data_IF_299297570281
#
_entry.id   IF_299297570281
#
_cell.length_a   1.000
_cell.length_b   1.000
_cell.length_c   1.000
_cell.angle_alpha   90.00
_cell.angle_beta   90.00
_cell.angle_gamma   90.00
#
_symmetry.space_group_name_H-M   'P 1'
#
loop_
_entity.id
_entity.type
_entity.pdbx_description
1 polymer ?
#
# COMPACT_ATOMS: atom_id res chain seq x y z
N UNK A 1 21.62 10.13 -3.52
CA UNK A 1 20.68 10.04 -2.66
C UNK A 1 19.92 9.19 -3.09
N UNK A 2 19.23 8.42 -1.93
CA UNK A 2 18.75 7.20 -1.51
C UNK A 2 17.26 6.32 -2.68
N UNK A 3 17.50 7.02 -3.18
CA UNK A 3 16.06 6.56 -4.13
C UNK A 3 16.76 7.00 -6.06
N UNK A 4 17.51 7.40 -6.08
CA UNK A 4 17.93 7.61 -7.54
C UNK A 4 16.98 8.32 -8.24
N UNK A 5 16.16 8.86 -8.09
CA UNK A 5 15.06 8.98 -8.76
C UNK A 5 15.50 9.67 -10.47
N UNK A 6 15.29 9.10 -11.44
CA UNK A 6 15.35 9.88 -12.48
C UNK A 6 14.09 10.74 -12.96
N UNK A 7 14.04 11.90 -13.10
CA UNK A 7 13.18 13.24 -13.38
C UNK A 7 12.21 12.73 -14.61
N UNK A 8 11.25 12.44 -15.32
CA UNK A 8 10.30 12.28 -16.40
C UNK A 8 10.43 13.12 -17.01
N UNK A 9 10.99 14.71 -16.90
CA UNK A 9 11.76 15.63 -17.55
C UNK A 9 13.15 15.74 -17.55
N UNK A 10 13.40 16.86 -18.48
CA UNK A 10 14.60 17.40 -18.64
C UNK A 10 15.20 18.38 -17.52
N UNK A 11 15.49 17.99 -16.55
CA UNK A 11 15.76 19.20 -15.88
C UNK A 11 14.19 19.91 -14.76
N UNK A 12 14.07 18.93 -13.87
CA UNK A 12 12.99 18.89 -13.09
C UNK A 12 13.86 18.29 -11.44
N UNK A 13 13.59 19.44 -10.82
CA UNK A 13 14.07 19.06 -9.23
C UNK A 13 12.92 18.70 -8.33
N UNK A 14 11.71 18.01 -8.87
CA UNK A 14 10.96 17.44 -8.29
C UNK A 14 10.01 16.50 -8.62
N UNK A 15 11.36 14.92 -8.58
CA UNK A 15 10.54 13.76 -9.65
C UNK A 15 9.55 13.34 -8.96
N UNK A 16 8.70 13.31 -9.76
CA UNK A 16 7.29 12.23 -9.11
C UNK A 16 7.34 10.71 -9.36
N UNK A 17 8.01 9.99 -8.20
CA UNK A 17 7.67 8.45 -9.13
C UNK A 17 6.42 7.62 -8.57
N UNK A 18 5.17 8.59 -9.16
CA UNK A 18 3.63 8.07 -9.12
C UNK A 18 4.03 6.58 -8.82
N UNK A 19 4.81 5.67 -9.67
CA UNK A 19 4.57 4.23 -10.27
C UNK A 19 5.29 3.33 -9.23
N UNK A 20 6.45 3.83 -8.60
CA UNK A 20 6.74 3.55 -6.67
C UNK A 20 5.87 3.78 -5.61
N UNK A 21 5.31 4.96 -5.97
CA UNK A 21 4.35 5.18 -4.65
C UNK A 21 3.37 4.25 -5.08
N UNK A 22 3.00 4.28 -6.45
CA UNK A 22 1.67 3.14 -6.37
C UNK A 22 1.97 1.65 -5.72
N UNK A 23 3.13 1.12 -5.96
CA UNK A 23 3.53 0.30 -5.65
C UNK A 23 3.89 -0.45 -4.04
N UNK A 24 4.67 0.68 -3.08
CA UNK A 24 4.35 0.90 -1.62
C UNK A 24 2.79 0.43 -1.25
N UNK A 25 1.98 1.46 -1.54
CA UNK A 25 0.63 1.57 -1.74
C UNK A 25 0.12 -0.01 -1.90
N UNK A 26 0.02 -0.62 -2.93
CA UNK A 26 -0.41 -1.89 -3.08
C UNK A 26 0.38 -2.47 -2.16
N UNK A 27 1.51 -2.51 -1.49
CA UNK A 27 2.20 -3.87 -0.72
C UNK A 27 1.70 -3.30 0.62
N UNK A 28 1.64 -2.31 0.74
CA UNK A 28 0.95 -2.34 2.02
C UNK A 28 -0.73 -2.50 2.46
N UNK A 29 -1.49 -2.13 1.05
CA UNK A 29 -2.79 -2.89 0.88
C UNK A 29 -3.21 -4.28 1.06
N UNK A 30 -2.20 -4.77 0.00
CA UNK A 30 -3.02 -6.52 -0.46
C UNK A 30 -1.51 -7.26 -0.36
N UNK A 31 -0.38 -7.06 0.58
CA UNK A 31 0.55 -7.38 1.11
C UNK A 31 0.45 -7.49 2.74
N UNK A 32 0.95 -6.35 3.37
CA UNK A 32 0.41 -6.78 4.50
C UNK A 32 -0.50 -6.39 5.42
N UNK A 33 -1.32 -5.22 4.77
CA UNK A 33 -2.66 -5.65 5.05
C UNK A 33 -3.47 -6.86 4.73
N UNK A 34 -3.17 -7.83 4.09
CA UNK A 34 -3.96 -8.80 3.32
C UNK A 34 -5.20 -8.42 2.71
N UNK A 35 -5.40 -7.15 1.83
CA UNK A 35 -7.01 -7.30 1.09
C UNK A 35 -6.78 -7.76 0.15
N UNK A 36 -7.77 -8.12 -0.26
CA UNK A 36 -8.38 -9.37 -1.63
C UNK A 36 -9.23 -8.49 -2.32
N UNK A 37 -9.21 -8.41 -3.50
CA UNK A 37 -10.27 -7.90 -4.22
C UNK A 37 -10.60 -9.56 -5.10
N UNK A 38 -11.92 -9.74 -5.18
CA UNK A 38 -12.09 -11.13 -5.59
C UNK A 38 -14.13 -10.63 -6.01
N UNK A 39 -14.46 -11.83 -7.20
CA UNK A 39 -15.40 -11.26 -7.70
C UNK A 39 -16.92 -10.73 -6.54
N UNK A 40 -16.91 -11.61 -4.90
CA UNK A 40 -17.35 -10.79 -4.07
C UNK A 40 -16.96 -10.13 -3.18
N UNK A 41 -16.31 -8.86 -3.45
CA UNK A 41 -15.69 -7.71 -3.15
C UNK A 41 -14.59 -7.77 -2.30
N UNK A 42 -14.06 -6.71 -1.70
CA UNK A 42 -13.00 -7.04 -0.97
C UNK A 42 -13.49 -7.75 0.29
N UNK A 43 -12.06 -8.47 0.54
CA UNK A 43 -11.93 -9.50 1.57
C UNK A 43 -11.02 -9.38 2.20
N UNK A 44 -10.68 -9.92 3.90
CA UNK A 44 -9.20 -9.79 3.98
C UNK A 44 -8.66 -11.34 4.17
N UNK A 45 -7.17 -11.94 3.83
CA UNK A 45 -6.56 -12.83 4.11
C UNK A 45 -5.55 -12.73 4.94
N UNK A 46 -4.91 -14.39 5.47
CA UNK A 46 -4.01 -14.18 6.01
C UNK A 46 -2.52 -13.41 5.43
N UNK A 47 -1.73 -12.83 6.12
CA UNK A 47 -0.82 -11.95 5.31
C UNK A 47 0.55 -12.04 6.69
N UNK A 48 1.13 -11.25 6.97
CA UNK A 48 1.98 -10.92 7.75
C UNK A 48 3.01 -9.93 8.16
N UNK A 49 3.08 -8.97 9.23
CA UNK A 49 3.79 -7.66 9.56
C UNK A 49 5.34 -7.65 9.53
N UNK A 50 6.30 -6.64 8.61
CA UNK A 50 7.37 -6.74 8.76
C UNK A 50 7.44 -6.89 10.24
N UNK A 51 9.20 -7.46 10.48
CA UNK A 51 9.79 -7.21 11.94
C UNK A 51 9.72 -5.71 12.76
N UNK A 52 9.23 -5.81 13.86
CA UNK A 52 9.04 -4.15 14.66
C UNK A 52 7.42 -3.74 14.19
N UNK A 53 6.89 -4.33 13.44
CA UNK A 53 5.75 -3.75 13.29
C UNK A 53 4.85 -4.14 14.05
N UNK A 54 3.56 -3.65 15.11
CA UNK A 54 2.87 -3.99 15.96
C UNK A 54 1.23 -4.19 15.03
N UNK A 55 0.94 -3.30 14.32
CA UNK A 55 0.03 -3.26 13.60
C UNK A 55 -0.84 -2.34 12.63
N UNK A 56 -1.33 -2.96 11.77
CA UNK A 56 -1.64 -2.15 10.49
C UNK A 56 -2.97 -1.66 10.48
N UNK A 57 -3.73 -0.53 10.22
CA UNK A 57 -4.87 -0.10 10.49
C UNK A 57 -5.27 0.84 8.40
N UNK A 58 -6.47 0.02 7.98
CA UNK A 58 -6.56 0.16 6.53
C UNK A 58 -8.36 0.72 6.89
N UNK A 59 -8.26 2.42 6.54
CA UNK A 59 -9.60 2.56 6.71
C UNK A 59 -10.34 3.14 5.31
N UNK A 60 -11.45 3.40 5.48
CA UNK A 60 -12.60 3.75 4.08
C UNK A 60 -12.27 2.78 2.70
N UNK A 61 -12.69 1.60 2.70
CA UNK A 61 -11.91 1.09 2.28
C UNK A 61 -13.30 0.14 1.29
N UNK A 62 -13.35 0.71 0.12
CA UNK A 62 -14.60 0.37 -0.66
C UNK A 62 -15.58 1.17 -0.30
N UNK A 63 -16.98 0.98 -0.80
CA UNK A 63 -18.52 2.32 -0.94
C UNK A 63 -18.79 2.06 0.39
N UNK A 64 -18.55 0.91 1.11
CA UNK A 64 -19.50 1.01 2.64
C UNK A 64 -18.32 1.45 3.84
N UNK A 65 -17.20 1.89 3.40
CA UNK A 65 -15.92 2.44 4.17
C UNK A 65 -15.41 1.74 5.09
N UNK A 66 -15.60 0.56 4.88
CA UNK A 66 -15.05 -0.51 5.51
C UNK A 66 -13.32 -0.14 6.00
N UNK A 67 -13.49 -0.79 7.48
CA UNK A 67 -12.27 -0.78 8.25
C UNK A 67 -11.12 -2.16 8.62
N UNK A 68 -9.85 -2.31 8.24
CA UNK A 68 -9.20 -3.77 8.10
C UNK A 68 -8.28 -3.49 8.93
N UNK A 69 -8.07 -4.63 9.87
CA UNK A 69 -6.90 -4.00 10.71
C UNK A 69 -6.33 -5.46 10.84
N UNK A 70 -4.93 -5.36 11.05
CA UNK A 70 -3.75 -6.38 11.34
C UNK A 70 -3.13 -6.10 12.61
N UNK A 71 -3.32 -7.33 13.75
CA UNK A 71 -2.15 -7.22 14.42
C UNK A 71 -0.74 -8.31 14.81
N UNK A 72 -0.09 -8.10 14.91
CA UNK A 72 1.07 -8.86 15.10
C UNK A 72 0.33 -10.24 15.97
#
# INVERSE_FOLDING_TARGET
>A
PPFRVIAETKGGTNPYFATGAGGVLQAVLMGFGGLNITPAGITQVASTLPTGWQSVKITGVGPQHKTYGRQR
#
